data_IF_442903947533
#
_entry.id   IF_442903947533
#
_cell.length_a   1.000
_cell.length_b   1.000
_cell.length_c   1.000
_cell.angle_alpha   90.00
_cell.angle_beta   90.00
_cell.angle_gamma   90.00
#
_symmetry.space_group_name_H-M   'P 1'
#
loop_
_entity.id
_entity.type
_entity.pdbx_description
1 polymer ?
#
# COMPACT_ATOMS: atom_id res chain seq x y z
N UNK A 1 -6.82 -6.39 3.51
CA UNK A 1 -7.62 -5.97 4.66
C UNK A 1 -7.15 -6.94 5.75
N UNK A 2 -6.73 -6.43 6.54
CA UNK A 2 -7.04 -7.56 7.87
C UNK A 2 -8.10 -8.22 8.62
N UNK A 3 -8.35 -9.33 8.25
CA UNK A 3 -9.28 -10.67 8.62
C UNK A 3 -8.88 -11.10 9.71
N UNK A 4 -9.93 -10.94 10.75
CA UNK A 4 -9.90 -11.84 11.96
C UNK A 4 -10.20 -13.15 12.01
N UNK A 5 -10.46 -14.05 11.09
CA UNK A 5 -10.40 -15.75 10.80
C UNK A 5 -8.87 -15.45 10.58
N UNK A 6 -8.19 -16.53 10.95
CA UNK A 6 -6.80 -16.94 10.89
C UNK A 6 -6.78 -17.54 9.88
N UNK A 7 -7.61 -18.51 9.74
CA UNK A 7 -7.39 -19.46 8.38
C UNK A 7 -7.33 -18.87 6.97
N UNK A 8 -8.34 -18.06 6.93
CA UNK A 8 -8.85 -16.86 5.97
C UNK A 8 -7.43 -16.43 5.47
N UNK A 9 -7.11 -15.51 6.72
CA UNK A 9 -5.36 -14.66 6.84
C UNK A 9 -4.59 -15.63 6.49
N UNK A 10 -4.19 -16.92 7.14
CA UNK A 10 -3.18 -17.18 6.05
C UNK A 10 -3.29 -17.54 4.86
N UNK A 11 -4.49 -17.67 4.08
CA UNK A 11 -5.47 -18.38 2.65
C UNK A 11 -4.86 -16.67 1.55
N UNK A 12 -5.18 -16.10 2.30
CA UNK A 12 -4.58 -14.43 1.75
C UNK A 12 -3.80 -14.01 1.78
N UNK A 13 -2.82 -14.34 2.47
CA UNK A 13 -1.40 -13.66 3.08
C UNK A 13 -0.86 -14.64 2.41
N UNK A 14 -0.59 -15.80 1.84
CA UNK A 14 -0.32 -16.74 0.92
C UNK A 14 -0.43 -16.46 -0.89
N UNK A 15 -1.66 -16.05 -1.02
CA UNK A 15 -1.64 -15.48 -2.35
C UNK A 15 -1.42 -14.31 -2.76
N UNK A 16 -1.45 -13.35 -1.62
CA UNK A 16 -0.92 -12.31 -1.51
C UNK A 16 0.76 -12.02 -1.62
N UNK A 17 1.66 -13.12 -1.56
CA UNK A 17 2.86 -13.11 -1.09
C UNK A 17 2.89 -13.85 -2.34
N UNK A 18 2.24 -14.70 -3.24
CA UNK A 18 2.36 -15.18 -4.87
C UNK A 18 2.10 -14.69 -5.65
N UNK A 19 1.79 -13.08 -5.41
CA UNK A 19 2.21 -12.27 -6.63
C UNK A 19 3.22 -11.09 -6.52
N UNK A 20 4.27 -11.97 -6.01
CA UNK A 20 5.68 -11.38 -6.09
C UNK A 20 6.01 -9.98 -6.18
N UNK A 21 5.26 -9.30 -5.95
CA UNK A 21 5.13 -7.76 -5.59
C UNK A 21 6.55 -7.55 -4.54
N UNK A 22 7.04 -6.32 -4.91
CA UNK A 22 8.19 -5.86 -3.95
C UNK A 22 7.85 -5.36 -2.57
N UNK A 23 6.55 -5.21 -2.89
CA UNK A 23 5.73 -4.46 -1.68
C UNK A 23 4.65 -5.45 -1.20
N UNK A 24 4.06 -5.59 -0.15
CA UNK A 24 2.45 -6.32 0.18
C UNK A 24 1.96 -5.08 1.69
N UNK A 25 1.11 -5.17 1.22
CA UNK A 25 0.57 -4.06 2.02
C UNK A 25 -0.79 -4.32 3.00
N UNK A 26 -0.90 -4.15 4.00
CA UNK A 26 -1.91 -4.59 4.70
C UNK A 26 -2.23 -3.30 4.93
N UNK A 27 -3.97 -2.95 5.36
CA UNK A 27 -4.46 -2.18 6.03
C UNK A 27 -5.31 -2.53 6.57
N UNK A 28 -6.34 -1.71 7.79
CA UNK A 28 -7.65 -1.82 8.18
C UNK A 28 -8.58 -1.23 7.55
N UNK A 29 -10.24 -0.89 7.56
CA UNK A 29 -11.01 -0.67 7.12
C UNK A 29 -11.45 0.62 8.48
N UNK A 30 -10.69 1.08 9.10
CA UNK A 30 -10.83 2.55 9.34
C UNK A 30 -12.68 3.41 9.86
N UNK A 31 -12.46 3.49 8.50
CA UNK A 31 -13.88 4.16 8.45
C UNK A 31 -14.65 3.22 8.14
N UNK A 32 -14.76 2.01 7.93
CA UNK A 32 -15.80 1.12 7.94
C UNK A 32 -16.46 1.72 6.64
N UNK A 33 -16.01 2.01 5.37
CA UNK A 33 -16.33 2.61 4.34
C UNK A 33 -17.14 1.59 3.02
N UNK A 34 -17.43 0.25 3.51
CA UNK A 34 -17.99 -0.51 2.71
C UNK A 34 -17.28 -1.17 1.57
N UNK A 35 -16.00 -1.12 1.49
CA UNK A 35 -15.39 -1.59 0.22
C UNK A 35 -15.57 -2.83 -0.04
N UNK A 36 -16.13 -3.04 -1.53
CA UNK A 36 -16.41 -4.16 -1.98
C UNK A 36 -15.41 -5.13 -1.52
N UNK A 37 -13.96 -5.21 -2.18
CA UNK A 37 -13.08 -6.11 -1.16
C UNK A 37 -13.36 -6.68 0.40
N UNK A 38 -13.69 -5.43 1.15
CA UNK A 38 -14.09 -6.02 2.60
C UNK A 38 -15.25 -7.06 2.56
N UNK A 39 -16.36 -6.46 2.21
CA UNK A 39 -17.59 -7.38 2.04
C UNK A 39 -17.39 -8.53 1.82
N UNK A 40 -16.42 -8.94 0.79
CA UNK A 40 -16.39 -9.82 -0.16
C UNK A 40 -15.45 -10.81 1.23
N UNK A 41 -14.34 -10.44 1.59
CA UNK A 41 -13.45 -11.02 3.04
C UNK A 41 -14.43 -11.39 4.12
N UNK A 42 -15.36 -10.73 4.26
CA UNK A 42 -16.47 -10.46 5.42
C UNK A 42 -17.45 -11.74 5.37
N UNK A 43 -17.15 -12.37 3.76
CA UNK A 43 -18.40 -13.36 3.56
C UNK A 43 -17.19 -14.67 3.31
N UNK A 44 -16.18 -14.58 3.81
CA UNK A 44 -14.89 -15.38 3.97
C UNK A 44 -14.40 -16.13 2.20
N UNK A 45 -14.28 -14.78 1.39
CA UNK A 45 -14.01 -15.24 0.12
C UNK A 45 -12.74 -14.55 0.94
N UNK A 46 -11.56 -15.62 -0.15
CA UNK A 46 -9.78 -14.98 -0.63
C UNK A 46 -10.13 -13.68 -1.45
N UNK A 47 -9.43 -12.20 -0.74
CA UNK A 47 -9.04 -11.52 -1.34
C UNK A 47 -8.08 -10.99 -1.91
N UNK A 48 -7.29 -10.19 -3.05
CA UNK A 48 -6.36 -10.01 -3.11
C UNK A 48 -6.46 -8.64 -3.59
N UNK A 49 -5.75 -7.44 -3.78
CA UNK A 49 -6.24 -6.37 -4.21
C UNK A 49 -4.59 -5.90 -4.84
N UNK A 50 -4.60 -5.28 -6.09
CA UNK A 50 -3.45 -4.67 -6.50
C UNK A 50 -3.48 -3.27 -7.29
N UNK A 51 -2.91 -2.21 -6.82
CA UNK A 51 -2.73 -0.82 -7.23
C UNK A 51 -2.05 -1.07 -8.32
N UNK A 52 -1.98 -0.56 -9.88
CA UNK A 52 -1.49 -1.17 -11.16
C UNK A 52 -1.03 0.19 -12.14
N UNK A 53 0.07 0.57 -11.34
CA UNK A 53 0.43 1.94 -12.31
C UNK A 53 0.27 3.33 -11.40
N UNK A 54 -0.15 4.46 -12.02
CA UNK A 54 -0.52 5.76 -11.59
C UNK A 54 0.08 6.57 -12.45
N UNK A 55 -0.58 7.86 -12.49
CA UNK A 55 -0.42 9.00 -13.70
C UNK A 55 -1.11 8.84 -14.54
N UNK A 56 -2.17 8.29 -15.08
CA UNK A 56 -3.11 7.77 -16.12
C UNK A 56 -2.77 7.03 -16.80
N UNK A 57 -1.34 6.64 -16.55
CA UNK A 57 -1.20 5.58 -17.54
C UNK A 57 -0.43 3.95 -17.27
N UNK A 58 -0.58 3.11 -18.14
CA UNK A 58 0.02 1.41 -17.78
C UNK A 58 1.58 1.59 -18.54
N UNK A 59 2.72 1.85 -17.56
CA UNK A 59 3.84 1.68 -17.86
C UNK A 59 4.15 0.41 -18.38
N UNK A 60 4.80 -0.17 -19.29
CA UNK A 60 4.56 -1.60 -19.94
C UNK A 60 5.70 -2.76 -18.63
N UNK A 61 6.62 -1.91 -17.68
CA UNK A 61 7.06 -3.26 -16.93
C UNK A 61 5.68 -3.29 -15.51
N UNK A 62 5.08 -2.33 -15.20
CA UNK A 62 3.88 -2.70 -14.57
C UNK A 62 3.03 -3.82 -14.97
N UNK A 63 2.88 -3.60 -16.48
CA UNK A 63 2.15 -4.70 -17.26
C UNK A 63 2.65 -5.87 -17.08
N UNK A 64 4.14 -5.98 -17.53
CA UNK A 64 4.63 -7.59 -17.20
C UNK A 64 4.38 -7.91 -16.13
N UNK A 65 4.81 -6.93 -14.57
CA UNK A 65 4.54 -7.56 -13.37
C UNK A 65 2.99 -8.22 -13.18
N UNK A 66 2.15 -7.58 -13.11
CA UNK A 66 0.72 -7.81 -13.45
C UNK A 66 0.10 -9.32 -14.41
N UNK A 67 0.68 -8.89 -15.28
CA UNK A 67 0.50 -10.52 -15.84
C UNK A 67 1.39 -11.27 -15.26
N UNK A 68 2.52 -11.67 -14.95
CA UNK A 68 3.55 -12.59 -13.92
C UNK A 68 3.09 -12.57 -12.89
N UNK A 69 2.53 -11.71 -11.85
CA UNK A 69 1.60 -11.92 -10.39
C UNK A 69 0.29 -12.68 -10.52
N UNK A 70 -0.41 -12.02 -11.91
CA UNK A 70 -1.99 -12.82 -11.73
C UNK A 70 -1.78 -14.43 -12.21
N UNK A 71 -0.92 -14.48 -13.37
CA UNK A 71 -0.50 -15.79 -13.83
C UNK A 71 -0.01 -16.70 -12.92
N UNK A 72 0.66 -16.03 -11.64
CA UNK A 72 1.33 -17.20 -10.52
C UNK A 72 0.08 -17.54 -9.18
N UNK A 73 -0.94 -16.35 -8.88
CA UNK A 73 -2.26 -16.52 -8.20
C UNK A 73 -2.89 -17.48 -8.84
N UNK A 74 -3.07 -17.52 -10.10
CA UNK A 74 -3.87 -18.50 -10.52
C UNK A 74 -3.46 -19.52 -10.33
N UNK A 75 -1.98 -20.24 -10.66
CA UNK A 75 -1.27 -21.38 -10.49
C UNK A 75 -1.25 -21.83 -8.68
N UNK A 76 -1.35 -20.43 -8.16
CA UNK A 76 -0.86 -20.84 -6.28
C UNK A 76 -2.69 -21.46 -6.11
N UNK A 77 -3.89 -20.64 -6.67
CA UNK A 77 -4.73 -20.93 -6.43
C UNK A 77 -5.67 -22.33 -6.97
N UNK A 78 -4.74 -23.16 -7.88
CA UNK A 78 -4.75 -24.35 -8.40
C UNK A 78 -6.19 -24.28 -9.55
N UNK A 79 -6.25 -22.75 -10.26
CA UNK A 79 -7.11 -22.62 -11.62
C UNK A 79 -6.04 -23.05 -12.85
N UNK A 80 -4.93 -23.04 -12.71
CA UNK A 80 -4.20 -22.80 -13.61
C UNK A 80 -2.90 -24.22 -13.05
N UNK A 81 -2.95 -25.22 -14.15
CA UNK A 81 -1.52 -25.86 -14.04
C UNK A 81 -0.92 -24.95 -14.27
N UNK A 82 0.31 -25.48 -13.53
CA UNK A 82 2.00 -24.87 -13.72
C UNK A 82 2.58 -25.11 -11.99
N UNK A 83 4.05 -24.58 -12.52
CA UNK A 83 4.58 -24.40 -11.28
C UNK A 83 4.88 -22.62 -10.26
N UNK A 84 4.21 -22.55 -9.33
CA UNK A 84 4.66 -21.17 -8.90
C UNK A 84 5.96 -20.94 -8.62
N UNK A 85 5.83 -19.55 -9.16
CA UNK A 85 7.36 -18.85 -9.46
C UNK A 85 7.47 -18.42 -7.78
N UNK A 86 8.73 -17.84 -6.71
CA UNK A 86 8.77 -17.98 -5.95
C UNK A 86 10.04 -16.41 -6.16
N UNK A 87 9.75 -15.15 -5.50
CA UNK A 87 10.92 -14.76 -5.48
C UNK A 87 12.21 -15.10 -5.29
N UNK A 88 12.57 -16.05 -4.70
CA UNK A 88 13.74 -16.51 -4.61
C UNK A 88 14.17 -17.26 -5.89
N UNK A 89 13.40 -18.05 -6.41
CA UNK A 89 13.13 -18.74 -8.19
C UNK A 89 12.95 -17.88 -9.10
N UNK A 90 13.08 -16.50 -9.04
CA UNK A 90 13.16 -15.16 -9.91
C UNK A 90 14.19 -14.57 -9.60
N UNK A 91 15.08 -14.94 -8.23
CA UNK A 91 16.75 -13.78 -7.90
C UNK A 91 15.98 -12.71 -7.47
N UNK A 92 15.02 -12.79 -7.17
CA UNK A 92 14.67 -11.31 -6.39
C UNK A 92 14.49 -11.52 -4.81
N UNK A 93 15.22 -10.15 -4.39
CA UNK A 93 14.98 -10.29 -2.81
C UNK A 93 13.68 -10.59 -2.13
N UNK A 94 13.61 -10.79 -0.82
CA UNK A 94 12.08 -11.10 -0.04
C UNK A 94 11.51 -9.70 -0.63
N UNK A 95 9.95 -10.18 -0.67
CA UNK A 95 8.99 -8.86 -0.36
C UNK A 95 9.03 -8.52 0.87
N UNK A 96 8.79 -7.06 1.09
CA UNK A 96 9.09 -6.16 2.02
C UNK A 96 7.23 -6.28 2.30
N UNK A 97 6.81 -6.59 3.54
CA UNK A 97 5.66 -7.06 4.23
C UNK A 97 5.05 -5.99 5.07
N UNK A 98 4.28 -4.70 4.73
CA UNK A 98 3.77 -3.60 5.34
C UNK A 98 2.18 -3.61 6.13
N UNK A 99 2.44 -2.75 7.27
CA UNK A 99 1.12 -2.56 7.46
C UNK A 99 0.73 -0.98 8.24
N UNK A 100 -0.37 -0.74 7.80
CA UNK A 100 -0.93 0.36 8.18
C UNK A 100 -2.19 0.53 8.91
N UNK A 101 -2.47 0.62 10.04
CA UNK A 101 -3.25 -0.28 10.95
C UNK A 101 -4.25 0.90 11.68
N UNK A 102 -3.40 2.26 12.39
CA UNK A 102 -3.76 3.20 12.81
C UNK A 102 -4.13 4.61 11.88
N UNK A 103 -5.00 5.63 12.69
CA UNK A 103 -5.07 6.88 11.74
C UNK A 103 -3.49 7.49 11.37
N UNK A 104 -2.97 7.38 12.85
CA UNK A 104 -1.68 8.32 12.52
C UNK A 104 -1.04 7.54 11.55
N UNK A 105 -0.89 6.32 10.78
CA UNK A 105 0.00 6.14 9.75
C UNK A 105 -0.67 7.31 8.55
N UNK A 106 -1.91 7.51 8.97
CA UNK A 106 -2.34 8.24 7.40
C UNK A 106 -2.31 9.91 7.87
N UNK A 107 -1.09 10.44 6.94
CA UNK A 107 -1.15 11.66 6.90
C UNK A 107 -1.98 12.81 6.01
N UNK A 108 -2.52 13.23 6.47
CA UNK A 108 -4.11 14.35 6.11
C UNK A 108 -3.34 15.91 5.78
N UNK A 109 -3.60 16.32 4.62
CA UNK A 109 -3.35 17.99 4.58
C UNK A 109 -4.13 18.58 5.45
N UNK A 110 -3.24 19.50 6.39
CA UNK A 110 -3.57 20.17 7.58
C UNK A 110 -4.39 21.25 6.35
N UNK A 111 -4.20 22.12 5.32
CA UNK A 111 -4.86 23.06 4.68
C UNK A 111 -4.88 22.74 3.41
N UNK A 112 -5.73 23.26 2.26
CA UNK A 112 -5.78 23.04 0.84
C UNK A 112 -4.53 24.10 0.39
N UNK A 113 -4.04 23.54 -0.90
CA UNK A 113 -2.71 23.88 -1.57
C UNK A 113 -2.63 22.72 -2.27
N UNK A 114 -1.10 23.05 -2.75
CA UNK A 114 -0.46 21.84 -3.86
C UNK A 114 0.39 20.92 -2.79
N UNK A 115 0.14 19.75 -2.73
CA UNK A 115 0.98 19.15 -2.26
C UNK A 115 2.33 18.68 -3.08
N UNK A 116 3.22 18.23 -2.29
CA UNK A 116 5.06 18.59 -2.97
C UNK A 116 5.05 16.96 -2.05
N UNK A 117 5.92 16.25 -2.96
CA UNK A 117 6.30 15.40 -2.39
C UNK A 117 7.52 15.08 -1.77
N UNK A 118 8.07 14.81 -0.80
CA UNK A 118 9.75 15.27 -0.82
C UNK A 118 10.61 13.68 -0.76
N UNK A 119 9.77 12.35 -1.14
CA UNK A 119 10.33 11.05 -0.50
C UNK A 119 9.43 10.35 -1.98
N UNK A 120 10.16 9.41 -2.85
CA UNK A 120 9.32 8.41 -3.68
C UNK A 120 9.20 7.10 -2.79
N UNK A 121 7.93 6.67 -3.31
CA UNK A 121 7.47 5.50 -3.62
C UNK A 121 8.23 4.35 -2.81
N UNK A 122 7.71 3.62 -1.75
CA UNK A 122 8.82 2.88 -1.51
C UNK A 122 9.82 3.26 -0.27
N UNK A 123 10.20 5.01 -0.16
CA UNK A 123 11.33 5.09 0.28
C UNK A 123 11.28 5.01 2.14
N UNK A 124 12.29 5.00 2.08
CA UNK A 124 12.48 4.31 4.06
C UNK A 124 12.30 6.03 4.53
N UNK A 125 11.74 5.90 5.81
CA UNK A 125 11.69 7.12 6.28
C UNK A 125 11.57 7.12 8.17
N UNK A 126 11.90 7.99 8.69
CA UNK A 126 12.02 8.12 10.57
C UNK A 126 10.81 9.11 10.85
N UNK A 127 10.32 8.51 12.34
CA UNK A 127 9.23 9.57 12.15
C UNK A 127 10.19 11.32 12.95
N UNK A 128 9.11 11.88 12.28
CA UNK A 128 10.16 13.12 12.40
C UNK A 128 10.64 13.76 10.45
N UNK A 129 10.80 12.65 10.22
CA UNK A 129 10.86 13.18 8.73
C UNK A 129 10.16 13.90 7.91
N UNK A 130 10.43 14.76 6.50
CA UNK A 130 10.00 15.51 6.16
C UNK A 130 9.13 14.76 5.14
N UNK A 131 7.75 14.37 4.46
CA UNK A 131 7.23 13.18 3.74
C UNK A 131 7.10 14.35 2.42
N UNK A 132 6.42 15.63 2.45
CA UNK A 132 6.56 16.65 1.86
C UNK A 132 5.59 18.34 2.47
N UNK A 133 5.23 19.03 1.71
CA UNK A 133 4.61 20.29 1.68
C UNK A 133 3.64 20.35 1.17
N UNK A 134 2.79 21.47 1.77
CA UNK A 134 1.89 21.92 0.88
C UNK A 134 2.07 23.64 0.98
N UNK A 135 1.75 23.90 -0.61
CA UNK A 135 2.51 24.90 -0.81
C UNK A 135 0.63 26.06 -0.93
N UNK A 136 0.56 27.03 -0.43
CA UNK A 136 -0.88 27.93 -0.76
C UNK A 136 -0.86 28.87 -2.04
N UNK A 137 -1.67 28.30 -2.59
CA UNK A 137 -2.22 28.89 -3.92
C UNK A 137 -1.55 30.17 -3.87
N UNK A 138 -3.29 30.67 -2.75
CA UNK A 138 -4.16 32.20 -2.97
C UNK A 138 -2.77 33.39 -1.28
N UNK A 139 -1.98 32.67 -1.66
CA UNK A 139 -0.78 33.24 -0.69
C UNK A 139 0.78 32.74 -0.46
N UNK A 140 0.96 32.59 -2.04
CA UNK A 140 2.56 32.67 -2.32
C UNK A 140 3.69 33.10 -1.51
N UNK A 141 3.58 34.10 -0.86
CA UNK A 141 4.15 34.59 0.17
C UNK A 141 4.20 34.20 1.44
N UNK A 142 3.60 33.18 2.10
CA UNK A 142 3.52 32.38 3.01
C UNK A 142 4.10 30.97 3.20
N UNK A 143 5.04 30.88 3.81
CA UNK A 143 5.64 29.53 3.66
C UNK A 143 4.64 28.19 4.02
N UNK A 144 5.46 27.24 2.85
CA UNK A 144 4.39 26.24 2.92
C UNK A 144 4.42 24.92 4.29
N UNK A 145 3.13 24.67 4.19
CA UNK A 145 3.19 23.86 5.45
C UNK A 145 3.84 22.12 5.51
N UNK A 146 4.51 21.93 6.24
CA UNK A 146 5.60 20.70 6.25
C UNK A 146 4.84 19.41 6.67
N UNK A 147 4.58 18.92 5.80
CA UNK A 147 4.03 16.98 6.23
C UNK A 147 4.76 16.44 7.01
N UNK A 148 4.50 15.69 8.24
CA UNK A 148 6.19 15.07 8.44
C UNK A 148 5.68 13.56 8.82
N UNK A 149 6.09 12.45 8.63
CA UNK A 149 6.02 11.30 9.30
C UNK A 149 5.79 11.19 10.78
N UNK A 150 4.76 10.37 11.10
CA UNK A 150 4.62 10.44 12.59
C UNK A 150 5.24 8.64 13.15
N UNK A 151 5.66 8.02 12.66
CA UNK A 151 6.18 6.73 12.97
C UNK A 151 7.60 6.21 11.49
N UNK A 152 8.02 5.20 12.36
CA UNK A 152 9.49 4.84 11.27
C UNK A 152 8.59 4.07 10.22
N UNK A 153 9.06 3.89 9.01
CA UNK A 153 7.91 2.94 8.32
C UNK A 153 8.75 3.17 6.42
N UNK A 154 7.94 3.00 5.46
CA UNK A 154 7.62 3.39 4.29
C UNK A 154 6.79 4.29 3.74
N UNK A 155 7.05 4.55 2.83
CA UNK A 155 5.58 5.33 1.91
C UNK A 155 5.41 4.70 1.20
N UNK A 156 4.42 4.19 1.29
CA UNK A 156 3.40 3.00 0.02
C UNK A 156 2.35 3.63 -0.31
N UNK A 157 2.04 4.72 -0.22
CA UNK A 157 0.77 5.95 -0.98
C UNK A 157 0.96 6.82 -0.79
N UNK A 158 1.10 7.75 -1.47
CA UNK A 158 0.91 8.95 -2.19
C UNK A 158 -0.34 9.54 -2.89
N UNK A 159 -0.54 10.86 -3.02
CA UNK A 159 -1.63 11.37 -3.51
C UNK A 159 -1.39 11.81 -4.57
N UNK A 160 -1.96 10.96 -5.84
CA UNK A 160 -1.72 11.20 -7.02
C UNK A 160 -1.67 12.86 -7.95
N UNK A 161 -2.90 13.28 -7.43
CA UNK A 161 -3.75 14.54 -7.80
C UNK A 161 -2.25 15.28 -6.72
N UNK A 162 -2.13 16.29 -7.47
CA UNK A 162 -0.79 17.22 -6.19
C UNK A 162 -1.79 18.40 -5.74
N UNK A 163 -3.28 18.72 -6.60
CA UNK A 163 -3.65 19.83 -6.16
C UNK A 163 -5.12 19.03 -4.47
N UNK A 164 -5.29 19.57 -3.64
CA UNK A 164 -5.45 19.16 -2.24
C UNK A 164 -6.29 19.99 -1.57
N UNK A 165 -7.34 19.53 -0.70
CA UNK A 165 -7.89 19.91 -0.01
C UNK A 165 -7.80 19.39 1.31
N UNK A 166 -7.88 20.77 2.42
CA UNK A 166 -7.95 20.25 3.99
C UNK A 166 -8.42 18.53 4.20
N UNK A 167 -7.53 18.13 5.13
CA UNK A 167 -8.59 16.77 5.18
C UNK A 167 -7.74 15.69 4.35
N UNK A 168 -7.71 16.20 2.82
CA UNK A 168 -6.87 15.00 2.15
C UNK A 168 -6.00 14.25 2.60
N UNK A 169 -6.34 12.68 2.33
CA UNK A 169 -4.80 11.86 2.73
C UNK A 169 -4.14 11.91 1.67
N UNK A 170 -2.66 12.33 2.10
CA UNK A 170 -1.75 12.67 1.16
C UNK A 170 -0.61 11.87 0.71
N UNK A 171 -0.68 11.19 2.36
CA UNK A 171 0.20 10.24 2.39
C UNK A 171 -0.14 9.24 3.00
N UNK A 172 0.58 7.47 3.11
CA UNK A 172 -0.01 6.69 3.92
C UNK A 172 1.86 6.16 3.89
N UNK A 173 2.47 6.04 5.69
CA UNK A 173 3.44 5.37 6.00
C UNK A 173 2.93 4.05 6.98
N UNK A 174 3.75 3.11 6.02
CA UNK A 174 3.68 1.53 6.38
C UNK A 174 4.51 0.90 7.28
N UNK A 175 4.70 0.38 8.67
CA UNK A 175 5.56 -0.20 9.51
C UNK A 175 5.73 -1.34 8.82
N UNK A 176 7.08 -1.85 8.71
CA UNK A 176 7.47 -3.33 8.10
C UNK A 176 6.80 -4.18 9.32
N UNK A 177 6.41 -5.43 8.86
CA UNK A 177 5.82 -6.45 9.15
C UNK A 177 6.47 -7.84 9.23
N UNK A 178 6.37 -8.75 10.05
CA UNK A 178 7.03 -10.30 9.58
C UNK A 178 5.61 -11.02 9.54
N UNK A 179 5.82 -11.92 8.45
CA UNK A 179 4.57 -12.73 8.78
C UNK A 179 4.47 -13.38 9.65
N UNK A 180 4.98 -14.53 10.65
CA UNK A 180 4.46 -14.97 11.95
C UNK A 180 3.31 -13.37 12.68
N UNK A 181 4.07 -12.08 12.44
CA UNK A 181 3.33 -11.09 13.32
C UNK A 181 2.20 -11.07 12.49
N UNK A 182 1.82 -10.92 11.58
CA UNK A 182 0.66 -10.80 10.64
C UNK A 182 -0.49 -12.02 11.51
N UNK A 183 0.41 -13.34 11.61
CA UNK A 183 -0.48 -14.37 11.43
C UNK A 183 -0.70 -14.63 13.21
N UNK A 184 -0.07 -14.27 14.00
CA UNK A 184 -0.53 -13.64 15.25
C UNK A 184 -0.96 -12.76 16.26
N UNK A 185 -1.54 -11.92 14.95
CA UNK A 185 -2.43 -10.66 15.22
C UNK A 185 -3.65 -11.01 15.25
#
# INVERSE_FOLDING_TARGET
HLVADKEQRRKMLAAMLAWNSDFSFLYADIAGTGLLPVEAENQGKLVITTEMGGGEGIPAHVHRITQSGLRNVLVHCGVLTGTEATRASLGLPPAILTQALHRDDYLLAPESGIFEVAIDLGGKVHRGDTVGWIHHLERPDRAPEVIRAHSDGYLITMRAPCLTSQGDCVAVIAQEVSVDEVLDA
#
